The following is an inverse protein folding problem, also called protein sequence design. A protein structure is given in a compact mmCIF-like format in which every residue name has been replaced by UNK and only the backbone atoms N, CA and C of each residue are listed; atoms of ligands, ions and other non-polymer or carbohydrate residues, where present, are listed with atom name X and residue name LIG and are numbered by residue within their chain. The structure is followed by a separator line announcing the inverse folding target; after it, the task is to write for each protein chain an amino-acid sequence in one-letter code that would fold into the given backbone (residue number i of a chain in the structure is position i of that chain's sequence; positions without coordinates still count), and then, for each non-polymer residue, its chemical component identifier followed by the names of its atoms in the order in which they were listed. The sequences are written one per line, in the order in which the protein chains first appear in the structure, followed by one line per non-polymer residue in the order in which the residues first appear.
data_IF_238873768288
#
_entry.id   IF_238873768288
#
_cell.length_a   1.000
_cell.length_b   1.000
_cell.length_c   1.000
_cell.angle_alpha   90.00
_cell.angle_beta   90.00
_cell.angle_gamma   90.00
#
_symmetry.space_group_name_H-M   'P 1'
#
loop_
_entity.id
_entity.type
_entity.pdbx_description
1 polymer ?
#
# COMPACT_ATOMS: atom_id res chain seq x y z
N UNK A 1 19.37 -14.30 1.40
CA UNK A 1 18.80 -14.93 -0.19
C UNK A 1 18.00 -13.92 -0.31
N UNK A 2 17.23 -13.71 -1.19
CA UNK A 2 16.23 -12.51 -2.07
C UNK A 2 15.18 -12.83 -1.25
N UNK A 3 14.44 -12.11 -0.57
CA UNK A 3 12.85 -12.27 0.04
C UNK A 3 11.45 -12.68 -1.39
N UNK A 4 10.63 -12.93 -0.47
CA UNK A 4 9.60 -12.71 -1.69
C UNK A 4 9.24 -11.42 -2.87
N UNK A 5 9.09 -10.20 -1.77
CA UNK A 5 9.18 -8.31 -1.92
C UNK A 5 10.61 -8.58 -3.04
N UNK A 6 11.60 -8.98 -2.92
CA UNK A 6 12.69 -8.23 -3.37
C UNK A 6 12.43 -8.91 -4.94
N UNK A 7 12.20 -10.24 -5.34
CA UNK A 7 11.97 -10.71 -6.54
C UNK A 7 10.30 -9.84 -7.33
N UNK A 8 9.41 -9.96 -6.19
CA UNK A 8 8.12 -9.31 -7.05
C UNK A 8 8.89 -7.90 -7.14
N UNK A 9 9.73 -6.84 -6.44
CA UNK A 9 10.56 -5.74 -6.49
C UNK A 9 11.07 -5.81 -8.18
N UNK A 10 11.62 -6.67 -8.26
CA UNK A 10 12.62 -6.83 -9.66
C UNK A 10 11.96 -6.84 -10.65
N UNK A 11 10.94 -8.09 -10.35
CA UNK A 11 9.68 -8.40 -12.00
C UNK A 11 9.18 -6.83 -12.10
N UNK A 12 8.94 -6.14 -11.03
CA UNK A 12 8.30 -4.79 -11.64
C UNK A 12 8.87 -3.82 -12.01
N UNK A 13 10.08 -4.04 -11.48
CA UNK A 13 10.80 -2.83 -12.83
C UNK A 13 11.42 -3.59 -14.04
N UNK A 14 11.62 -4.48 -14.40
CA UNK A 14 11.88 -5.53 -15.54
C UNK A 14 10.54 -5.05 -16.01
N UNK A 15 9.38 -5.53 -15.64
CA UNK A 15 8.29 -4.91 -16.63
C UNK A 15 8.07 -3.43 -17.27
N UNK A 16 8.65 -2.36 -16.40
CA UNK A 16 8.79 -0.98 -16.42
C UNK A 16 10.06 -0.82 -17.90
N UNK A 17 10.67 -1.37 -17.33
CA UNK A 17 11.21 -1.47 -18.38
C UNK A 17 11.39 -2.10 -20.26
N UNK A 18 10.39 -3.17 -19.85
CA UNK A 18 10.21 -3.90 -21.12
C UNK A 18 8.87 -3.19 -21.87
N UNK A 19 8.10 -2.09 -20.69
CA UNK A 19 7.19 -1.27 -21.66
C UNK A 19 8.04 0.12 -22.39
N UNK A 20 9.31 0.50 -21.87
CA UNK A 20 10.36 1.57 -22.20
C UNK A 20 10.69 1.36 -23.96
N UNK A 21 11.32 -0.14 -24.11
CA UNK A 21 11.48 -0.79 -24.95
C UNK A 21 10.12 -0.97 -25.95
N UNK A 22 9.00 -1.26 -25.33
CA UNK A 22 8.18 -1.77 -26.68
C UNK A 22 7.70 0.18 -27.16
N UNK A 23 7.60 1.18 -26.06
CA UNK A 23 7.26 2.53 -26.72
C UNK A 23 8.78 2.93 -27.89
N UNK A 24 9.23 2.63 -27.57
CA UNK A 24 10.80 2.81 -28.25
C UNK A 24 11.04 1.64 -29.79
N UNK A 25 10.03 1.06 -29.75
CA UNK A 25 9.66 0.00 -30.73
C UNK A 25 11.00 -1.26 -30.88
N UNK A 26 11.72 -1.20 -29.23
CA UNK A 26 12.95 -2.31 -29.67
C UNK A 26 12.45 -3.47 -28.91
N UNK A 27 11.50 -4.37 -29.86
CA UNK A 27 10.85 -5.24 -29.49
C UNK A 27 11.77 -6.65 -28.70
N UNK A 28 12.84 -7.34 -29.34
CA UNK A 28 13.47 -7.93 -29.44
C UNK A 28 14.02 -7.37 -27.46
N UNK A 29 14.35 -6.19 -27.13
CA UNK A 29 14.54 -5.85 -25.98
C UNK A 29 13.33 -5.97 -24.94
N UNK A 30 12.33 -5.58 -25.46
CA UNK A 30 11.18 -5.86 -24.72
C UNK A 30 10.82 -6.94 -24.08
N UNK A 31 10.82 -8.47 -25.47
CA UNK A 31 10.69 -9.67 -24.71
C UNK A 31 11.69 -10.15 -23.93
N UNK A 32 13.04 -9.75 -24.12
CA UNK A 32 13.96 -10.33 -23.01
C UNK A 32 13.20 -9.79 -21.83
N UNK A 33 13.40 -8.45 -21.57
CA UNK A 33 12.61 -8.14 -20.23
C UNK A 33 11.59 -8.22 -19.67
N UNK A 34 10.49 -8.60 -20.44
CA UNK A 34 9.32 -9.25 -20.27
C UNK A 34 9.57 -10.77 -19.60
N UNK A 35 10.77 -11.33 -20.71
CA UNK A 35 10.50 -13.03 -20.01
C UNK A 35 11.63 -12.90 -18.59
N UNK A 36 12.55 -12.11 -18.22
CA UNK A 36 13.20 -11.95 -17.08
C UNK A 36 12.54 -11.49 -16.06
N UNK A 37 11.21 -10.61 -15.73
CA UNK A 37 10.10 -10.42 -15.46
C UNK A 37 8.98 -11.41 -14.73
N UNK A 38 8.91 -12.37 -15.69
CA UNK A 38 8.32 -13.55 -15.75
C UNK A 38 8.66 -14.61 -15.32
N UNK A 39 10.44 -14.84 -15.24
CA UNK A 39 11.11 -15.46 -14.42
C UNK A 39 11.33 -15.03 -12.97
N UNK A 40 10.86 -13.52 -12.12
CA UNK A 40 11.13 -13.59 -11.34
C UNK A 40 9.84 -13.23 -10.38
N UNK A 41 8.72 -12.83 -11.28
CA UNK A 41 7.49 -13.75 -10.95
C UNK A 41 7.33 -15.24 -10.38
N UNK A 42 7.72 -15.63 -10.87
CA UNK A 42 7.70 -17.15 -10.97
C UNK A 42 8.31 -17.75 -9.43
N UNK A 43 9.97 -17.30 -9.31
CA UNK A 43 10.38 -17.18 -8.44
C UNK A 43 9.66 -16.30 -6.77
N UNK A 44 9.33 -15.40 -6.83
CA UNK A 44 8.46 -14.93 -6.05
C UNK A 44 7.11 -15.98 -5.46
N UNK A 45 6.65 -16.46 -6.84
CA UNK A 45 5.52 -17.58 -6.36
C UNK A 45 5.63 -18.26 -5.97
N UNK A 46 7.01 -19.33 -6.05
CA UNK A 46 7.83 -20.51 -5.79
C UNK A 46 8.30 -20.27 -4.12
N UNK A 47 8.47 -19.45 -4.07
CA UNK A 47 9.59 -18.79 -2.57
C UNK A 47 7.99 -18.77 -1.53
N UNK A 48 6.86 -18.09 -1.89
CA UNK A 48 5.88 -18.06 -0.92
C UNK A 48 5.53 -19.42 -1.12
N UNK A 49 5.27 -20.33 -1.94
CA UNK A 49 4.60 -21.58 -1.69
C UNK A 49 5.47 -22.35 -0.34
N UNK A 50 7.25 -22.35 -1.11
CA UNK A 50 7.60 -23.14 0.01
C UNK A 50 8.51 -22.69 1.21
N UNK A 51 8.41 -21.06 1.53
CA UNK A 51 8.78 -20.69 2.63
C UNK A 51 7.96 -19.75 3.66
N UNK A 52 6.88 -19.33 2.86
CA UNK A 52 5.94 -18.65 3.04
C UNK A 52 5.76 -17.00 2.69
N UNK A 53 5.20 -16.26 2.81
CA UNK A 53 4.95 -14.71 3.51
C UNK A 53 6.14 -14.11 3.84
N UNK A 54 6.97 -13.28 3.42
CA UNK A 54 8.12 -12.94 4.21
C UNK A 54 7.17 -11.63 5.60
N UNK A 55 8.05 -11.60 6.34
CA UNK A 55 7.43 -11.31 7.62
C UNK A 55 6.89 -9.52 7.17
N UNK A 56 5.80 -8.98 7.53
CA UNK A 56 5.09 -7.53 7.17
C UNK A 56 6.27 -6.94 7.91
N UNK A 57 6.79 -5.61 6.72
CA UNK A 57 7.90 -4.39 7.10
C UNK A 57 7.20 -4.14 8.49
N UNK A 58 8.40 -3.82 9.43
CA UNK A 58 7.70 -3.11 10.18
C UNK A 58 6.99 -2.18 10.27
N UNK A 59 5.94 -1.83 10.73
CA UNK A 59 4.96 -0.60 10.57
C UNK A 59 5.88 0.56 10.91
N UNK A 60 5.94 1.99 10.77
CA UNK A 60 6.51 2.90 10.88
C UNK A 60 5.53 3.34 11.80
N UNK A 61 6.11 3.84 13.54
CA UNK A 61 5.09 4.56 14.28
C UNK A 61 4.43 5.62 13.56
N UNK A 62 3.32 5.05 13.17
CA UNK A 62 2.73 6.75 12.76
C UNK A 62 2.55 7.25 13.89
N UNK A 63 2.48 8.56 14.14
CA UNK A 63 2.42 9.75 15.13
C UNK A 63 1.28 10.12 14.94
N UNK A 64 0.02 9.55 15.54
CA UNK A 64 -0.98 9.95 15.73
C UNK A 64 -1.64 11.35 16.39
N UNK A 65 -2.03 12.13 15.77
CA UNK A 65 -2.60 13.61 16.85
C UNK A 65 -3.38 13.16 17.94
N UNK A 66 -3.12 13.75 18.66
CA UNK A 66 -3.59 13.50 20.47
C UNK A 66 -4.97 12.94 20.49
N UNK A 67 -6.01 13.21 19.25
CA UNK A 67 -7.29 13.18 19.29
C UNK A 67 -7.31 11.93 18.44
N UNK A 68 -6.38 11.31 18.14
CA UNK A 68 -6.81 9.99 17.35
C UNK A 68 -6.12 8.91 18.04
N UNK A 69 -6.97 7.85 17.92
CA UNK A 69 -6.58 6.37 19.01
C UNK A 69 -5.51 5.34 18.51
N UNK A 70 -6.05 4.26 18.51
CA UNK A 70 -5.08 3.30 17.13
C UNK A 70 -5.70 2.78 16.14
N UNK A 71 -4.87 2.91 14.86
CA UNK A 71 -5.02 2.67 13.54
C UNK A 71 -5.12 0.96 13.60
N UNK A 72 -5.05 0.40 14.79
CA UNK A 72 -4.92 -0.93 14.69
C UNK A 72 -4.86 -1.66 16.04
N UNK A 73 -5.86 -1.55 16.36
CA UNK A 73 -6.23 -2.88 17.81
C UNK A 73 -7.21 -3.86 17.52
N UNK A 74 -7.34 -4.67 18.22
CA UNK A 74 -8.13 -5.81 18.12
C UNK A 74 -9.78 -5.02 18.23
N UNK A 75 -10.48 -4.10 18.75
CA UNK A 75 -11.38 -3.86 19.24
C UNK A 75 -11.78 -2.76 17.87
N UNK A 76 -13.08 -3.08 17.29
CA UNK A 76 -13.31 -2.16 15.86
C UNK A 76 -13.43 -1.44 16.18
N UNK A 77 -14.42 -0.96 17.35
CA UNK A 77 -15.10 0.47 17.52
C UNK A 77 -14.50 1.24 18.54
N UNK A 78 -13.52 1.00 18.74
CA UNK A 78 -12.14 1.63 19.12
C UNK A 78 -11.36 2.05 17.78
N UNK A 79 -10.97 1.27 16.84
CA UNK A 79 -10.60 1.45 15.62
C UNK A 79 -11.13 3.00 14.64
N UNK A 80 -10.14 3.84 14.56
CA UNK A 80 -10.58 4.48 13.96
C UNK A 80 -11.89 5.86 14.45
N UNK A 81 -11.97 6.06 15.60
CA UNK A 81 -12.80 6.99 16.40
C UNK A 81 -12.31 7.47 17.44
N UNK A 82 -12.44 8.86 17.74
CA UNK A 82 -11.86 9.77 19.56
C UNK A 82 -12.67 10.69 19.14
N UNK A 83 -13.92 10.87 20.37
CA UNK A 83 -14.36 11.89 20.95
C UNK A 83 -13.36 12.83 20.96
N UNK A 84 -13.73 14.22 21.11
CA UNK A 84 -13.53 15.56 21.71
C UNK A 84 -13.66 16.86 21.49
N UNK A 85 -13.77 17.08 20.21
CA UNK A 85 -14.95 18.12 19.92
C UNK A 85 -16.30 17.76 19.32
N UNK A 86 -16.86 17.96 20.06
CA UNK A 86 -18.49 18.48 19.68
C UNK A 86 -19.52 17.15 19.75
N UNK A 87 -19.60 16.34 20.39
CA UNK A 87 -20.49 14.94 20.59
C UNK A 87 -20.75 14.60 19.13
N UNK A 88 -19.67 14.27 18.66
CA UNK A 88 -19.29 13.51 17.10
C UNK A 88 -18.78 12.71 17.31
N UNK A 89 -18.82 11.15 17.06
CA UNK A 89 -18.11 9.85 16.69
C UNK A 89 -17.24 10.52 15.02
N UNK A 90 -15.65 11.20 14.84
CA UNK A 90 -15.16 11.45 14.03
C UNK A 90 -14.35 10.48 14.04
N UNK A 91 -13.78 10.08 12.27
CA UNK A 91 -12.78 9.14 11.60
C UNK A 91 -11.39 9.77 11.47
N UNK A 92 -10.58 9.10 11.72
CA UNK A 92 -9.10 9.79 11.85
C UNK A 92 -8.28 9.71 10.68
N UNK A 93 -8.17 10.50 9.89
CA UNK A 93 -7.59 10.38 8.55
C UNK A 93 -6.53 9.60 8.17
N UNK A 94 -5.71 10.02 9.09
CA UNK A 94 -4.02 9.26 9.48
C UNK A 94 -4.35 7.02 9.60
N UNK A 95 -5.77 7.26 10.19
CA UNK A 95 -5.93 5.54 9.84
C UNK A 95 -7.47 5.21 8.97
N UNK A 96 -7.99 6.11 8.08
CA UNK A 96 -9.03 5.85 7.32
C UNK A 96 -8.94 6.97 5.70
N UNK A 97 -8.05 6.80 5.51
CA UNK A 97 -8.08 7.82 3.91
C UNK A 97 -9.42 8.60 3.74
N UNK A 98 -10.61 8.04 3.49
CA UNK A 98 -11.66 7.94 3.56
C UNK A 98 -12.40 8.93 4.42
N UNK A 99 -11.72 9.11 5.35
CA UNK A 99 -12.42 10.15 6.36
C UNK A 99 -12.44 11.56 5.76
N UNK A 100 -13.77 12.01 6.04
CA UNK A 100 -14.19 13.52 5.60
C UNK A 100 -13.93 14.36 7.00
N UNK A 101 -13.15 15.20 6.70
CA UNK A 101 -12.34 16.38 7.76
C UNK A 101 -14.19 16.93 7.87
N UNK A 102 -14.02 17.48 9.52
CA UNK A 102 -14.84 18.62 9.65
C UNK A 102 -14.78 19.90 9.28
N UNK A 103 -13.87 19.80 8.55
CA UNK A 103 -13.90 21.41 7.45
C UNK A 103 -14.47 20.98 6.22
N UNK A 104 -14.33 19.79 6.01
CA UNK A 104 -14.87 19.93 4.57
C UNK A 104 -16.83 19.78 4.58
N UNK A 105 -16.94 19.09 5.91
CA UNK A 105 -18.55 19.12 6.27
C UNK A 105 -19.36 20.56 6.00
N UNK A 106 -18.44 21.49 6.76
CA UNK A 106 -18.85 23.07 6.40
C UNK A 106 -19.51 23.70 5.36
N UNK A 107 -18.75 22.96 4.36
CA UNK A 107 -18.98 23.61 2.88
C UNK A 107 -20.39 22.86 2.27
N UNK A 108 -20.69 22.29 3.02
CA UNK A 108 -21.97 21.49 2.44
C UNK A 108 -23.25 22.22 2.63
N UNK A 109 -23.29 22.56 3.39
CA UNK A 109 -24.58 23.16 4.10
C UNK A 109 -24.98 24.75 3.50
N UNK A 110 -24.18 25.27 2.86
CA UNK A 110 -24.10 26.77 2.12
C UNK A 110 -24.69 26.98 0.91
N UNK A 111 -25.34 26.59 0.40
CA UNK A 111 -26.22 26.34 -1.07
C UNK A 111 -27.73 26.47 -1.04
#
# INVERSE_FOLDING_TARGET
MPGTRDHLATAEVLAGEALAFLRDHQYDMAQIYRDHSDLYLRLAHARHELIGADAPPPREPIVLPPWCGECDGPDLQRRWTSSEKDDGLYRCRSCNPYALSPEDASEVTSS
#
